data_IF_013225992307
#
_entry.id   IF_013225992307
#
_cell.length_a   1.000
_cell.length_b   1.000
_cell.length_c   1.000
_cell.angle_alpha   90.00
_cell.angle_beta   90.00
_cell.angle_gamma   90.00
#
_symmetry.space_group_name_H-M   'P 1'
#
loop_
_entity.id
_entity.type
_entity.pdbx_description
1 polymer ?
#
# COMPACT_ATOMS: atom_id res chain seq x y z
N UNK A 1 -15.75 -8.27 10.03
CA UNK A 1 -16.20 -8.96 8.60
C UNK A 1 -17.72 -8.38 7.80
N UNK A 2 -18.51 -7.51 8.79
CA UNK A 2 -20.14 -6.82 8.34
C UNK A 2 -19.41 -5.95 7.68
N UNK A 3 -18.57 -4.90 8.03
CA UNK A 3 -17.87 -3.63 7.14
C UNK A 3 -17.13 -3.88 5.77
N UNK A 4 -16.72 -5.09 5.85
CA UNK A 4 -15.98 -5.13 4.44
C UNK A 4 -16.99 -5.73 3.49
N UNK A 5 -17.99 -6.75 4.08
CA UNK A 5 -19.31 -7.19 3.25
C UNK A 5 -19.71 -5.73 2.35
N UNK A 6 -20.12 -4.72 3.96
CA UNK A 6 -20.73 -3.66 3.20
C UNK A 6 -19.81 -2.49 2.13
N UNK A 7 -18.56 -2.42 2.40
CA UNK A 7 -18.26 -1.90 1.30
C UNK A 7 -17.87 -2.75 0.07
N UNK A 8 -17.75 -4.03 -0.10
CA UNK A 8 -17.71 -5.08 -0.99
C UNK A 8 -19.37 -4.59 -2.36
N UNK A 9 -20.33 -4.64 -1.10
CA UNK A 9 -22.04 -3.93 -2.00
C UNK A 9 -22.09 -2.86 -2.39
N UNK A 10 -21.30 -1.93 -1.21
CA UNK A 10 -21.40 -0.20 -1.85
C UNK A 10 -20.16 -0.68 -3.51
N UNK A 11 -19.28 -1.06 -3.88
CA UNK A 11 -18.28 -0.88 -4.79
C UNK A 11 -19.06 -1.62 -5.81
N UNK A 12 -19.66 -2.82 -5.39
CA UNK A 12 -20.62 -3.92 -6.70
C UNK A 12 -21.57 -2.99 -7.63
N UNK A 13 -22.44 -1.86 -6.53
CA UNK A 13 -23.79 -1.55 -6.86
C UNK A 13 -22.87 0.20 -7.55
N UNK A 14 -22.07 0.30 -7.31
CA UNK A 14 -21.34 1.70 -8.14
C UNK A 14 -20.82 1.14 -9.41
N UNK A 15 -20.03 -0.07 -9.37
CA UNK A 15 -19.90 -0.51 -10.76
C UNK A 15 -21.25 -1.04 -11.55
N UNK A 16 -22.11 -1.70 -11.39
CA UNK A 16 -23.23 -2.12 -11.77
C UNK A 16 -23.78 -0.59 -12.36
N UNK A 17 -24.36 0.26 -11.54
CA UNK A 17 -24.41 1.65 -12.30
C UNK A 17 -23.66 2.32 -13.44
N UNK A 18 -22.15 1.81 -13.25
CA UNK A 18 -21.62 2.37 -14.51
C UNK A 18 -21.43 1.78 -15.76
N UNK A 19 -21.66 0.14 -15.49
CA UNK A 19 -22.27 -0.83 -16.46
C UNK A 19 -23.20 -1.66 -16.33
N UNK A 20 -24.18 -0.95 -16.98
CA UNK A 20 -25.96 -1.66 -16.43
C UNK A 20 -25.92 -2.83 -17.69
N UNK A 21 -25.22 -3.06 -18.59
CA UNK A 21 -25.27 -4.45 -19.79
C UNK A 21 -24.24 -5.24 -18.91
N UNK A 22 -23.29 -4.78 -18.23
CA UNK A 22 -22.43 -5.86 -17.73
C UNK A 22 -23.44 -7.52 -16.58
N UNK A 23 -22.87 -8.26 -17.32
CA UNK A 23 -23.64 -9.39 -16.19
C UNK A 23 -22.49 -9.30 -14.56
N UNK A 24 -23.62 -10.32 -13.74
CA UNK A 24 -22.80 -10.25 -12.31
C UNK A 24 -21.69 -10.65 -12.23
N UNK A 25 -20.96 -11.88 -13.01
CA UNK A 25 -19.86 -12.51 -12.71
C UNK A 25 -18.96 -11.66 -13.29
N UNK A 26 -18.81 -10.47 -14.15
CA UNK A 26 -18.03 -9.71 -14.80
C UNK A 26 -18.15 -8.88 -13.70
N UNK A 27 -19.23 -7.91 -13.15
CA UNK A 27 -18.73 -7.11 -12.34
C UNK A 27 -18.05 -7.82 -10.83
N UNK A 28 -18.71 -8.98 -10.58
CA UNK A 28 -17.79 -9.85 -9.81
C UNK A 28 -16.17 -9.55 -9.53
N UNK A 29 -16.07 -10.17 -11.15
CA UNK A 29 -14.08 -10.08 -11.39
C UNK A 29 -13.41 -8.46 -11.37
N UNK A 30 -14.33 -7.28 -11.98
CA UNK A 30 -13.96 -6.30 -11.71
C UNK A 30 -13.63 -5.83 -9.72
N UNK A 31 -14.44 -6.35 -10.09
CA UNK A 31 -14.86 -5.70 -8.54
C UNK A 31 -13.35 -6.39 -7.53
N UNK A 32 -13.06 -7.41 -8.16
CA UNK A 32 -11.89 -8.54 -7.36
C UNK A 32 -10.46 -7.88 -8.00
N UNK A 33 -10.62 -7.99 -8.87
CA UNK A 33 -9.51 -7.13 -10.04
C UNK A 33 -8.79 -5.10 -9.33
N UNK A 34 -9.99 -5.03 -9.10
CA UNK A 34 -9.89 -3.38 -8.57
C UNK A 34 -9.70 -3.18 -7.09
N UNK A 35 -10.08 -3.99 -6.44
CA UNK A 35 -9.38 -4.51 -4.78
C UNK A 35 -8.07 -5.26 -4.91
N UNK A 36 -7.65 -6.28 -5.52
CA UNK A 36 -6.26 -6.43 -5.81
C UNK A 36 -5.54 -5.54 -6.36
N UNK A 37 -5.88 -4.27 -7.55
CA UNK A 37 -5.21 -4.02 -7.85
C UNK A 37 -4.47 -2.71 -7.08
N UNK A 38 -5.57 -1.91 -6.08
CA UNK A 38 -5.49 -1.07 -5.15
C UNK A 38 -4.66 -1.55 -3.48
N UNK A 39 -4.76 -3.57 -3.75
CA UNK A 39 -3.61 -3.76 -2.66
C UNK A 39 -2.46 -4.01 -2.93
N UNK A 40 -2.13 -4.74 -4.15
CA UNK A 40 -1.05 -4.04 -4.44
C UNK A 40 -0.13 -3.12 -4.92
N UNK A 41 -0.90 -1.62 -5.12
CA UNK A 41 -0.12 -0.50 -4.98
C UNK A 41 0.19 -0.34 -3.61
N UNK A 42 -0.70 -0.44 -2.59
CA UNK A 42 -0.40 -0.20 -1.11
C UNK A 42 0.68 -0.68 -1.15
N UNK A 43 1.24 -2.31 -0.98
CA UNK A 43 2.20 -2.99 -0.78
C UNK A 43 3.48 -2.49 -1.15
N UNK A 44 3.24 -1.87 -2.99
CA UNK A 44 4.82 -1.45 -3.38
C UNK A 44 4.85 -0.07 -2.91
N UNK A 45 4.06 0.89 -2.42
CA UNK A 45 4.41 2.10 -1.59
C UNK A 45 4.82 1.92 0.16
N UNK A 46 4.34 0.45 0.72
CA UNK A 46 5.19 0.33 1.70
C UNK A 46 6.28 0.08 1.74
N UNK A 47 6.55 -1.21 0.52
CA UNK A 47 8.17 -1.44 0.17
C UNK A 47 9.01 -0.33 -0.01
N UNK A 48 8.45 0.67 -0.99
CA UNK A 48 9.26 1.47 -1.39
C UNK A 48 9.85 2.58 0.21
N UNK A 49 8.77 2.83 1.06
CA UNK A 49 8.68 3.47 2.50
C UNK A 49 10.22 2.59 3.17
N UNK A 50 9.90 0.84 3.34
CA UNK A 50 10.92 0.37 4.18
C UNK A 50 12.37 0.80 3.63
N UNK A 51 12.13 0.59 2.67
CA UNK A 51 13.44 1.05 1.66
C UNK A 51 14.14 2.52 2.01
N UNK A 52 13.09 3.40 1.93
CA UNK A 52 13.74 4.53 2.35
C UNK A 52 14.01 4.80 3.78
N UNK A 53 13.57 3.91 4.81
CA UNK A 53 13.75 3.67 6.33
C UNK A 53 14.68 3.31 6.68
N UNK A 54 15.39 2.16 5.38
CA UNK A 54 16.65 1.07 6.10
C UNK A 54 17.66 2.19 5.91
N UNK A 55 17.36 2.97 4.52
CA UNK A 55 18.48 3.64 4.11
C UNK A 55 19.06 5.10 5.11
N UNK A 56 18.10 5.81 5.32
CA UNK A 56 17.57 6.80 6.65
C UNK A 56 18.34 5.99 7.92
N UNK A 57 18.36 4.85 8.28
CA UNK A 57 18.81 4.37 9.55
C UNK A 57 20.43 3.92 9.11
N UNK A 58 20.60 3.46 8.00
CA UNK A 58 22.37 3.58 8.04
C UNK A 58 23.10 4.55 7.90
N UNK A 59 22.73 5.76 7.11
CA UNK A 59 22.90 6.97 7.20
C UNK A 59 23.09 7.85 8.74
N UNK A 60 22.01 7.51 9.72
CA UNK A 60 22.12 8.03 10.99
C UNK A 60 22.72 7.79 11.53
N UNK A 61 23.47 6.06 11.40
CA UNK A 61 23.80 4.98 12.44
C UNK A 61 25.78 5.39 11.95
N UNK A 62 25.74 5.66 10.73
CA UNK A 62 26.77 5.91 9.73
C UNK A 62 27.42 7.34 10.58
N UNK A 63 26.76 8.36 10.58
CA UNK A 63 26.84 9.59 11.06
C UNK A 63 27.01 9.62 12.61
N UNK A 64 26.44 9.20 13.63
CA UNK A 64 26.89 8.77 14.58
C UNK A 64 28.31 8.26 15.25
N UNK A 65 28.43 7.39 14.27
CA UNK A 65 29.69 6.31 14.50
C UNK A 65 30.98 7.40 14.19
N UNK A 66 30.89 8.40 13.18
CA UNK A 66 31.69 9.15 12.43
C UNK A 66 31.92 10.55 13.51
N UNK A 67 30.85 10.92 14.28
CA UNK A 67 30.81 11.72 15.62
C UNK A 67 31.35 11.27 16.70
N UNK A 68 31.42 9.90 17.01
CA UNK A 68 32.07 9.27 18.06
C UNK A 68 33.72 9.50 18.12
N UNK A 69 34.08 8.56 16.45
CA UNK A 69 35.39 8.82 16.69
C UNK A 69 35.83 10.35 16.50
N UNK A 70 35.33 11.87 16.17
CA UNK A 70 35.75 12.82 15.98
C UNK A 70 35.91 13.50 17.69
N UNK A 71 34.96 12.97 18.54
CA UNK A 71 35.13 12.96 19.84
C UNK A 71 36.15 12.53 20.69
N UNK A 72 36.15 10.95 20.21
CA UNK A 72 37.12 10.20 21.01
C UNK A 72 38.35 10.63 20.45
N UNK A 73 39.06 11.66 19.72
CA UNK A 73 40.36 12.13 19.07
C UNK A 73 40.80 13.27 19.66
N UNK A 74 39.92 14.00 20.36
CA UNK A 74 39.63 16.18 21.03
C UNK A 74 40.52 15.52 22.25
#
# INVERSE_FOLDING_TARGET
MEEIAKVATEKYEAIKEQMPGADDETIAILLAVNSLSTQLSREIEFDDKEQELEALRHQVVAAKQEQSKIEDSL
#
